data_IF_742100343257
#
_entry.id   IF_742100343257
#
_cell.length_a   1.000
_cell.length_b   1.000
_cell.length_c   1.000
_cell.angle_alpha   90.00
_cell.angle_beta   90.00
_cell.angle_gamma   90.00
#
_symmetry.space_group_name_H-M   'P 1'
#
loop_
_entity.id
_entity.type
_entity.pdbx_description
1 polymer ?
#
# COMPACT_ATOMS: atom_id res chain seq x y z
N UNK A 1 11.68 25.05 0.88
CA UNK A 1 9.93 25.65 0.20
C UNK A 1 8.64 24.97 0.82
N UNK A 2 7.93 25.98 1.22
CA UNK A 2 6.99 25.29 2.03
C UNK A 2 5.78 24.43 0.50
N UNK A 3 5.51 23.58 1.27
CA UNK A 3 4.79 22.46 0.75
C UNK A 3 3.16 22.88 0.01
N UNK A 4 3.15 23.15 -0.44
CA UNK A 4 1.72 24.43 -1.41
C UNK A 4 0.66 23.03 -1.41
N UNK A 5 0.38 22.09 -1.34
CA UNK A 5 -0.18 20.86 -1.98
C UNK A 5 -1.54 20.70 -0.21
N UNK A 6 -2.73 20.77 -0.64
CA UNK A 6 -3.38 21.22 0.35
C UNK A 6 -3.88 19.91 1.20
N UNK A 7 -3.59 18.90 0.51
CA UNK A 7 -4.38 17.60 1.27
C UNK A 7 -2.69 16.85 2.37
N UNK A 8 -1.71 17.99 1.55
CA UNK A 8 -0.69 17.83 3.05
C UNK A 8 -0.77 19.16 3.76
N UNK A 9 -1.46 19.87 3.58
CA UNK A 9 -1.73 21.50 4.37
C UNK A 9 -2.84 20.08 5.66
N UNK A 10 -3.59 19.23 5.33
CA UNK A 10 -4.74 19.35 5.65
C UNK A 10 -4.53 17.83 6.70
N UNK A 11 -3.26 16.99 6.21
CA UNK A 11 -2.86 16.42 6.99
C UNK A 11 -1.89 16.75 8.19
N UNK A 12 -1.08 17.53 7.99
CA UNK A 12 0.19 17.87 9.05
C UNK A 12 -0.61 18.53 10.14
N UNK A 13 -2.10 19.11 9.89
CA UNK A 13 -2.91 19.86 10.38
C UNK A 13 -3.65 18.88 11.62
N UNK A 14 -3.99 17.63 11.06
CA UNK A 14 -5.28 17.28 11.48
C UNK A 14 -5.09 15.96 12.04
N UNK A 15 -4.41 15.25 10.94
CA UNK A 15 -3.72 13.89 10.90
C UNK A 15 -2.31 13.38 10.91
N UNK A 16 -1.27 14.21 11.33
CA UNK A 16 -0.18 13.54 11.23
C UNK A 16 0.29 12.84 12.81
N UNK A 17 -0.98 13.58 13.89
CA UNK A 17 -0.59 12.27 14.90
C UNK A 17 -1.02 10.58 14.47
N UNK A 18 -2.18 10.76 13.62
CA UNK A 18 -2.59 9.75 13.51
C UNK A 18 -1.86 8.66 11.93
N UNK A 19 -1.21 9.76 11.62
CA UNK A 19 -0.53 8.56 9.85
C UNK A 19 0.50 9.83 9.99
N UNK A 20 1.69 8.99 10.27
CA UNK A 20 2.85 9.32 10.08
C UNK A 20 3.38 8.78 8.67
N UNK A 21 4.42 9.46 8.34
CA UNK A 21 4.78 9.32 6.95
C UNK A 21 6.19 9.30 6.88
N UNK A 22 7.08 8.21 6.00
CA UNK A 22 8.68 8.82 6.03
C UNK A 22 8.69 10.08 5.44
N UNK A 23 9.45 10.77 6.02
CA UNK A 23 9.99 12.11 5.88
C UNK A 23 10.25 12.52 4.32
N UNK A 24 11.36 11.40 3.65
CA UNK A 24 11.78 11.50 2.48
C UNK A 24 10.92 11.76 1.09
N UNK A 25 10.08 10.88 1.38
CA UNK A 25 8.46 11.50 0.76
C UNK A 25 8.71 12.75 0.06
N UNK A 26 9.10 13.35 1.02
CA UNK A 26 8.57 15.53 0.74
C UNK A 26 9.60 15.89 0.25
N UNK A 27 10.52 14.82 -0.45
CA UNK A 27 11.74 15.60 -0.80
C UNK A 27 11.64 15.83 -2.53
N UNK A 28 10.75 16.86 -3.03
CA UNK A 28 10.69 17.05 -4.10
C UNK A 28 11.38 16.99 -5.28
N UNK A 29 12.97 17.29 -4.62
CA UNK A 29 14.27 17.32 -5.71
C UNK A 29 14.48 15.94 -5.69
N UNK A 30 13.66 15.18 -5.29
CA UNK A 30 14.09 13.42 -5.52
C UNK A 30 12.95 12.57 -5.24
N UNK A 31 11.87 12.94 -6.24
CA UNK A 31 11.06 12.03 -6.03
C UNK A 31 11.35 10.96 -6.01
N UNK A 32 10.33 9.74 -5.16
CA UNK A 32 11.10 8.59 -4.79
C UNK A 32 10.02 7.74 -6.06
N UNK A 33 10.73 6.58 -6.64
CA UNK A 33 10.16 5.71 -7.65
C UNK A 33 10.65 4.54 -6.47
N UNK A 34 8.88 3.73 -6.69
CA UNK A 34 9.38 2.16 -5.94
C UNK A 34 8.37 1.59 -5.45
N UNK A 35 8.28 1.13 -4.19
CA UNK A 35 7.43 0.24 -3.47
C UNK A 35 7.41 1.00 -1.43
N UNK A 36 6.02 1.23 -1.27
CA UNK A 36 5.97 1.43 0.01
C UNK A 36 4.54 0.88 0.28
N UNK A 37 4.46 0.59 1.80
CA UNK A 37 3.50 0.29 2.48
C UNK A 37 2.92 0.45 3.61
N UNK A 38 1.83 0.61 4.19
CA UNK A 38 0.64 0.93 4.47
C UNK A 38 0.70 0.24 5.70
N UNK A 39 1.19 0.43 7.06
CA UNK A 39 1.29 -0.30 8.45
C UNK A 39 0.08 0.04 9.06
N UNK A 40 -0.04 -0.81 10.03
CA UNK A 40 -0.90 -0.35 11.03
C UNK A 40 -0.63 -0.69 12.54
N UNK A 41 -0.11 0.27 13.33
CA UNK A 41 0.36 -0.18 14.99
C UNK A 41 -0.87 0.04 15.77
N UNK A 42 -0.71 -0.99 16.59
CA UNK A 42 -1.87 -0.91 17.28
C UNK A 42 -1.62 -1.47 18.65
N UNK A 43 -1.11 -0.73 19.87
CA UNK A 43 -0.14 -0.92 20.77
C UNK A 43 1.30 -1.25 20.48
N UNK A 44 1.85 -2.26 20.68
CA UNK A 44 3.03 -3.28 20.25
C UNK A 44 3.37 -4.31 19.42
N UNK A 45 1.71 -4.03 18.43
CA UNK A 45 1.49 -5.00 17.67
C UNK A 45 1.66 -4.18 15.62
N UNK A 46 2.80 -4.43 15.06
CA UNK A 46 2.54 -3.52 13.74
C UNK A 46 1.80 -5.02 12.69
N UNK A 47 1.15 -4.28 11.87
CA UNK A 47 0.79 -5.25 10.54
C UNK A 47 0.23 -4.45 9.20
N UNK A 48 1.12 -4.99 8.18
CA UNK A 48 1.20 -4.84 7.17
C UNK A 48 -0.22 -4.49 6.14
N UNK A 49 -1.12 -3.35 5.91
CA UNK A 49 -2.30 -3.85 5.47
C UNK A 49 -2.68 -3.49 3.53
N UNK A 50 -1.46 -2.63 3.46
CA UNK A 50 -1.39 -2.53 1.93
C UNK A 50 -0.08 -2.13 1.50
N UNK A 51 0.46 -3.26 -0.19
CA UNK A 51 1.55 -2.41 -0.33
C UNK A 51 1.40 -2.00 -1.58
N UNK A 52 1.86 -1.15 -2.30
CA UNK A 52 2.07 -0.38 -3.56
C UNK A 52 3.01 -0.16 -3.98
N UNK A 53 2.98 -0.10 -5.71
CA UNK A 53 4.19 0.89 -6.51
C UNK A 53 3.47 2.44 -6.68
N UNK A 54 4.99 2.87 -6.98
CA UNK A 54 4.14 4.04 -7.83
C UNK A 54 6.04 4.80 -8.57
N UNK A 55 5.59 5.09 -9.34
CA UNK A 55 6.67 6.24 -10.44
C UNK A 55 6.74 7.25 -9.63
N UNK A 56 6.01 7.65 -8.53
CA UNK A 56 6.54 8.95 -7.31
C UNK A 56 5.26 8.77 -6.67
N UNK A 57 6.02 8.42 -5.51
CA UNK A 57 5.34 8.16 -4.04
C UNK A 57 5.00 9.21 -3.41
N UNK A 58 5.29 10.40 -3.49
CA UNK A 58 4.85 11.89 -3.21
C UNK A 58 2.77 11.55 -3.51
N UNK A 59 3.47 11.60 -5.02
CA UNK A 59 1.88 12.13 -5.59
C UNK A 59 1.03 11.32 -5.43
N UNK A 60 1.21 9.99 -5.38
CA UNK A 60 0.24 8.72 -5.23
C UNK A 60 -0.17 8.64 -4.31
N UNK A 61 0.49 9.57 -2.88
CA UNK A 61 -0.33 9.44 -1.50
C UNK A 61 -1.30 11.30 -1.81
N UNK A 62 -0.75 12.39 -2.18
CA UNK A 62 -1.02 13.19 -2.03
C UNK A 62 -1.84 14.36 -2.91
N UNK A 63 -1.88 13.63 -4.29
CA UNK A 63 -2.45 13.84 -5.83
C UNK A 63 -3.39 13.53 -6.19
N UNK A 64 -4.38 13.92 -6.98
CA UNK A 64 -5.60 13.59 -7.96
C UNK A 64 -6.37 12.26 -6.75
N UNK A 65 -6.60 10.90 -7.11
CA UNK A 65 -6.99 10.10 -6.89
C UNK A 65 -5.78 9.82 -5.81
N UNK A 66 -4.98 10.41 -4.71
CA UNK A 66 -4.36 9.75 -4.51
C UNK A 66 -4.64 9.28 -2.61
N UNK A 67 -3.88 7.99 -2.24
CA UNK A 67 -4.68 7.21 -0.92
C UNK A 67 -4.38 8.14 0.36
N UNK A 68 -3.99 9.31 0.58
CA UNK A 68 -4.41 10.49 1.36
C UNK A 68 -5.61 11.43 0.73
N UNK A 69 -5.93 11.34 0.09
CA UNK A 69 -6.91 12.19 -0.98
C UNK A 69 -8.32 11.28 -0.75
N UNK A 70 -8.35 10.13 -1.07
CA UNK A 70 -9.44 9.25 -0.74
C UNK A 70 -9.52 8.92 0.59
N UNK A 71 -8.58 8.99 1.78
CA UNK A 71 -9.09 9.05 3.09
C UNK A 71 -9.21 10.10 3.90
N UNK A 72 -9.10 11.42 3.06
CA UNK A 72 -9.34 12.38 3.56
C UNK A 72 -11.34 13.01 2.88
N UNK A 73 -11.15 12.49 1.80
CA UNK A 73 -12.90 12.23 0.97
C UNK A 73 -13.12 11.17 1.62
N UNK A 74 -13.17 10.57 2.17
CA UNK A 74 -13.83 9.44 3.21
C UNK A 74 -14.22 8.02 1.91
N UNK A 75 -13.19 7.73 0.74
CA UNK A 75 -13.88 7.27 0.03
C UNK A 75 -12.33 5.68 -0.34
N UNK A 76 -11.61 5.68 0.70
CA UNK A 76 -10.72 4.58 0.99
C UNK A 76 -11.45 3.21 0.82
N UNK A 77 -11.08 2.21 -0.38
CA UNK A 77 -11.67 1.07 -0.13
C UNK A 77 -10.93 0.08 0.62
N UNK A 78 -9.83 -0.02 1.51
CA UNK A 78 -9.11 -0.70 2.21
C UNK A 78 -9.94 -0.58 3.40
N UNK A 79 -10.60 -1.92 3.70
CA UNK A 79 -11.34 -1.79 5.45
C UNK A 79 -10.51 -1.86 6.58
N UNK A 80 -9.34 -2.61 6.23
CA UNK A 80 -8.25 -2.54 7.56
C UNK A 80 -7.41 -1.24 7.86
N UNK A 81 -7.83 -0.35 6.35
CA UNK A 81 -7.10 1.32 6.95
C UNK A 81 -7.88 2.23 7.31
N UNK A 82 -9.83 1.98 6.92
CA UNK A 82 -10.85 2.41 7.74
C UNK A 82 -10.74 2.22 9.10
N UNK A 83 -11.02 0.98 9.28
CA UNK A 83 -11.04 0.58 10.81
C UNK A 83 -9.91 1.14 11.47
N UNK A 84 -8.74 1.23 10.89
CA UNK A 84 -7.47 1.94 11.97
C UNK A 84 -7.81 3.34 12.11
N UNK A 85 -7.87 3.92 11.23
CA UNK A 85 -8.39 5.35 11.24
C UNK A 85 -9.50 5.82 12.02
N UNK A 86 -10.58 5.06 12.51
CA UNK A 86 -11.36 5.35 13.40
C UNK A 86 -11.34 4.60 14.78
N UNK A 87 -10.12 3.49 15.02
CA UNK A 87 -10.04 3.31 16.71
C UNK A 87 -8.77 4.18 16.69
N UNK A 88 -9.27 4.79 18.30
CA UNK A 88 -7.81 6.12 18.18
C UNK A 88 -7.04 5.59 19.27
N UNK A 89 -6.87 3.71 19.19
CA UNK A 89 -5.34 3.38 19.98
C UNK A 89 -4.54 3.05 18.50
N UNK A 90 -4.98 3.55 17.27
CA UNK A 90 -4.47 2.86 15.84
C UNK A 90 -3.64 4.16 15.69
N UNK A 91 -2.82 3.90 14.63
CA UNK A 91 -2.25 4.79 14.25
C UNK A 91 -1.20 3.28 12.82
N UNK A 92 -1.66 4.82 11.60
CA UNK A 92 -1.18 4.35 10.76
C UNK A 92 0.33 4.80 10.28
N UNK A 93 1.22 3.93 9.20
CA UNK A 93 2.66 4.07 9.18
C UNK A 93 2.73 4.31 7.67
N UNK A 94 3.48 4.88 6.69
CA UNK A 94 3.58 4.79 5.49
C UNK A 94 4.64 5.00 5.32
N UNK A 95 5.48 3.88 4.81
CA UNK A 95 6.72 3.31 4.90
C UNK A 95 7.54 3.26 3.20
N UNK A 96 8.44 3.81 2.95
CA UNK A 96 9.15 3.19 2.15
C UNK A 96 9.72 1.76 1.87
N UNK A 97 9.48 0.86 1.07
CA UNK A 97 9.66 -0.75 1.36
C UNK A 97 11.19 -0.40 0.51
N UNK A 98 11.22 -0.19 -0.72
CA UNK A 98 12.28 -0.06 -1.35
C UNK A 98 12.28 0.75 -2.57
N UNK A 99 13.16 1.81 -3.03
CA UNK A 99 13.17 2.72 -4.14
C UNK A 99 13.70 1.61 -5.26
N UNK A 100 13.01 1.86 -6.21
CA UNK A 100 13.33 1.07 -7.69
C UNK A 100 13.99 2.30 -8.93
N UNK A 101 14.85 2.45 -9.13
CA UNK A 101 15.53 2.96 -9.75
C UNK A 101 15.37 2.56 -11.24
N UNK A 102 15.14 3.86 -12.13
CA UNK A 102 14.85 3.77 -14.13
C UNK A 102 16.67 3.36 -14.22
N UNK A 103 16.36 1.95 -15.01
CA UNK A 103 18.01 1.38 -15.73
C UNK A 103 17.96 2.47 -16.79
N UNK A 104 16.43 3.03 -17.35
CA UNK A 104 16.65 3.36 -18.43
C UNK A 104 17.32 2.72 -19.84
N UNK A 105 17.51 0.92 -19.91
CA UNK A 105 17.97 0.34 -20.64
C UNK A 105 16.86 0.07 -21.36
N UNK A 106 15.89 -0.72 -21.08
CA UNK A 106 14.57 -0.95 -21.88
C UNK A 106 13.36 -0.36 -20.91
N UNK A 107 12.65 0.34 -21.87
CA UNK A 107 11.11 1.04 -21.11
C UNK A 107 10.39 -0.29 -20.28
N UNK A 108 9.71 -1.63 -20.98
CA UNK A 108 9.56 -2.62 -21.00
C UNK A 108 10.51 -3.07 -19.41
N UNK A 109 11.73 -3.51 -19.68
CA UNK A 109 12.25 -3.88 -18.36
C UNK A 109 12.20 -2.92 -17.28
N UNK A 110 11.90 -1.80 -16.98
CA UNK A 110 11.84 -1.14 -15.93
C UNK A 110 10.43 -1.09 -15.47
N UNK A 111 9.61 -1.22 -16.57
CA UNK A 111 8.06 -1.02 -16.03
C UNK A 111 7.93 -2.97 -15.05
N UNK A 112 8.44 -3.59 -15.50
CA UNK A 112 8.74 -5.02 -15.21
C UNK A 112 9.51 -4.97 -13.53
N UNK A 113 10.46 -4.52 -13.74
CA UNK A 113 11.11 -3.95 -12.45
C UNK A 113 10.28 -4.00 -11.11
N UNK A 114 9.94 -2.56 -11.73
CA UNK A 114 8.74 -1.82 -10.66
C UNK A 114 7.54 -3.53 -10.30
N UNK A 115 7.15 -3.50 -11.13
CA UNK A 115 5.98 -4.49 -10.63
C UNK A 115 6.47 -6.03 -10.24
N UNK A 116 7.85 -6.64 -10.30
CA UNK A 116 8.25 -7.54 -9.96
C UNK A 116 8.36 -7.39 -8.40
N UNK A 117 9.21 -5.91 -7.51
CA UNK A 117 9.15 -5.55 -6.15
C UNK A 117 8.18 -5.65 -5.64
N UNK A 118 7.23 -4.79 -6.47
CA UNK A 118 5.89 -5.05 -6.06
C UNK A 118 5.17 -6.27 -5.54
N UNK A 119 5.04 -7.34 -6.41
CA UNK A 119 4.57 -8.49 -6.14
C UNK A 119 5.68 -9.33 -5.12
N UNK A 120 6.90 -9.41 -4.80
CA UNK A 120 7.48 -9.78 -3.74
C UNK A 120 7.41 -9.39 -2.50
N UNK A 121 7.19 -7.47 -2.39
CA UNK A 121 6.78 -7.23 -1.18
C UNK A 121 5.54 -7.97 -0.50
N UNK A 122 4.36 -7.65 -1.48
CA UNK A 122 2.74 -8.42 -1.18
C UNK A 122 3.01 -9.88 -0.51
N UNK A 123 3.96 -10.58 -1.58
CA UNK A 123 4.19 -12.51 -1.44
C UNK A 123 4.54 -12.53 0.10
N UNK A 124 5.82 -11.56 0.42
CA UNK A 124 6.38 -11.32 1.82
C UNK A 124 5.69 -10.98 2.66
N UNK A 125 4.62 -9.55 2.56
CA UNK A 125 3.52 -9.69 3.74
C UNK A 125 2.90 -11.27 3.74
N UNK A 126 2.13 -11.25 2.63
CA UNK A 126 1.13 -12.60 2.68
C UNK A 126 1.50 -13.84 3.26
N UNK A 127 2.67 -14.13 3.39
CA UNK A 127 3.64 -15.24 4.00
C UNK A 127 3.10 -15.11 5.31
N UNK A 128 3.50 -13.94 6.09
CA UNK A 128 2.68 -13.48 7.25
C UNK A 128 2.15 -13.44 7.76
N UNK A 129 0.76 -13.58 6.95
CA UNK A 129 -0.69 -13.39 7.09
C UNK A 129 -1.13 -12.28 7.24
N UNK A 130 -0.40 -11.13 6.23
CA UNK A 130 -0.60 -10.00 6.50
C UNK A 130 -0.96 -9.17 4.86
N UNK A 131 -1.96 -8.14 4.70
CA UNK A 131 -1.80 -7.70 3.34
C UNK A 131 -2.81 -8.45 2.75
N UNK A 132 -3.58 -9.62 3.59
CA UNK A 132 -4.69 -10.13 2.86
C UNK A 132 -5.69 -9.92 1.71
N UNK A 133 -5.90 -8.77 2.27
CA UNK A 133 -7.11 -7.70 1.40
C UNK A 133 -6.58 -7.56 -0.26
N UNK A 134 -5.41 -7.57 -0.14
CA UNK A 134 -4.90 -7.60 -1.46
C UNK A 134 -4.42 -8.56 -2.77
N UNK A 135 -5.01 -8.46 -3.94
CA UNK A 135 -4.71 -9.18 -4.65
C UNK A 135 -3.56 -8.38 -5.65
N UNK A 136 -2.76 -9.25 -6.45
CA UNK A 136 -1.78 -8.72 -7.75
C UNK A 136 -2.73 -7.90 -8.22
N UNK A 137 -1.97 -7.06 -9.55
CA UNK A 137 -2.60 -6.53 -10.42
C UNK A 137 -2.49 -7.67 -11.63
N UNK A 138 -4.02 -7.68 -12.18
CA UNK A 138 -4.60 -8.32 -13.52
C UNK A 138 -5.72 -9.30 -13.09
N UNK A 139 -5.71 -9.99 -14.06
CA UNK A 139 -7.23 -11.15 -14.16
C UNK A 139 -7.40 -11.97 -12.52
N UNK A 140 -7.39 -11.95 -11.73
CA UNK A 140 -7.47 -13.15 -10.83
C UNK A 140 -8.88 -13.96 -10.81
N UNK A 141 -8.53 -15.27 -10.02
CA UNK A 141 -9.97 -16.52 -10.06
C UNK A 141 -10.70 -15.29 -9.04
N UNK A 142 -11.88 -15.44 -9.64
CA UNK A 142 -12.92 -15.13 -9.04
C UNK A 142 -13.39 -15.98 -7.26
N UNK A 143 -13.26 -15.48 -6.42
CA UNK A 143 -13.18 -16.00 -5.30
C UNK A 143 -14.49 -17.47 -4.46
N UNK A 144 -15.57 -17.33 -5.02
CA UNK A 144 -16.25 -18.43 -5.34
C UNK A 144 -16.05 -19.30 -6.17
N UNK A 145 -15.14 -19.12 -7.20
CA UNK A 145 -14.88 -20.10 -8.13
C UNK A 145 -13.31 -21.09 -7.01
N UNK A 146 -12.81 -20.31 -6.80
CA UNK A 146 -11.47 -20.62 -5.76
C UNK A 146 -12.18 -21.50 -4.28
N UNK A 147 -12.96 -21.06 -3.77
CA UNK A 147 -13.56 -21.64 -2.52
C UNK A 147 -13.91 -22.94 -3.08
N UNK A 148 -15.11 -23.15 -4.22
CA UNK A 148 -15.17 -24.04 -4.64
C UNK A 148 -13.92 -25.41 -5.08
N UNK A 149 -13.45 -24.87 -5.69
CA UNK A 149 -12.29 -26.24 -5.85
C UNK A 149 -11.03 -25.74 -4.63
N UNK A 150 -11.02 -25.23 -3.76
CA UNK A 150 -10.49 -25.88 -2.37
C UNK A 150 -11.07 -27.06 -2.00
N UNK A 151 -12.62 -26.58 -1.61
CA UNK A 151 -13.50 -28.21 -1.24
C UNK A 151 -13.30 -29.41 -1.88
N UNK A 152 -12.92 -29.39 -3.01
CA UNK A 152 -13.23 -30.62 -3.99
C UNK A 152 -11.67 -30.97 -3.44
N UNK A 153 -10.92 -30.11 -3.75
CA UNK A 153 -9.48 -30.97 -3.48
C UNK A 153 -9.07 -31.39 -1.64
N UNK A 154 -9.88 -31.00 -1.11
CA UNK A 154 -9.78 -31.43 0.42
C UNK A 154 -10.77 -32.72 0.31
N UNK A 155 -11.85 -32.68 0.00
CA UNK A 155 -12.54 -33.96 -0.62
C UNK A 155 -11.54 -35.12 -0.66
N UNK A 156 -10.92 -34.95 -1.97
CA UNK A 156 -10.13 -36.33 -3.14
C UNK A 156 -8.94 -36.50 -2.00
N UNK A 157 -8.30 -35.72 -0.67
CA UNK A 157 -7.70 -35.90 0.01
C UNK A 157 -7.72 -36.88 1.33
N UNK A 158 -9.24 -36.99 1.60
CA UNK A 158 -9.78 -37.92 2.50
C UNK A 158 -10.11 -39.29 2.41
N UNK A 159 -10.02 -39.42 0.72
CA UNK A 159 -10.34 -40.76 -0.08
C UNK A 159 -8.59 -41.91 -0.38
#
# INVERSE_FOLDING_TARGET
>A
MINKNDTYKWWIDKKSNKIKIDDSIFDCRKPIRGIYGIFIYKGSREYCAYVGKSTNIYARFFCDNGHLVQIKNECCNNKSINDALQDYNSILEIRILEEVVCQYDDYFKDMQRLSFAENYYISKYQELNQCLEQLPDGSNMDKLIWEQEKKKNEENLEV
#
